data_IF_373923561209
#
_entry.id   IF_373923561209
#
_cell.length_a   1.000
_cell.length_b   1.000
_cell.length_c   1.000
_cell.angle_alpha   90.00
_cell.angle_beta   90.00
_cell.angle_gamma   90.00
#
_symmetry.space_group_name_H-M   'P 1'
#
loop_
_entity.id
_entity.type
_entity.pdbx_description
1 polymer ?
#
# COMPACT_ATOMS: atom_id res chain seq x y z
N UNK A 1 12.74 24.18 -12.91
CA UNK A 1 11.35 24.67 -12.16
C UNK A 1 10.61 25.21 -13.02
N UNK A 2 9.52 24.39 -13.21
CA UNK A 2 8.31 24.83 -13.99
C UNK A 2 7.59 25.64 -13.73
N UNK A 3 7.71 27.27 -14.11
CA UNK A 3 7.06 27.97 -13.29
C UNK A 3 5.19 28.03 -13.53
N UNK A 4 4.56 27.19 -12.99
CA UNK A 4 3.44 26.86 -13.02
C UNK A 4 2.82 28.75 -12.88
N UNK A 5 1.74 29.26 -13.78
CA UNK A 5 1.60 30.67 -13.61
C UNK A 5 0.42 30.45 -12.47
N UNK A 6 0.71 31.60 -11.55
CA UNK A 6 -0.50 31.68 -10.42
C UNK A 6 -2.31 31.93 -11.19
N UNK A 7 -2.31 32.11 -12.19
CA UNK A 7 -3.50 31.83 -12.63
C UNK A 7 -4.03 30.82 -13.30
N UNK A 8 -3.64 29.51 -13.29
CA UNK A 8 -3.50 27.80 -13.78
C UNK A 8 -5.25 27.56 -12.96
N UNK A 9 -5.59 28.31 -12.16
CA UNK A 9 -6.85 28.04 -11.28
C UNK A 9 -8.18 28.82 -11.30
N UNK A 10 -8.25 29.80 -12.70
CA UNK A 10 -8.68 30.69 -12.34
C UNK A 10 -10.12 30.47 -13.01
N UNK A 11 -10.45 29.18 -12.78
CA UNK A 11 -11.76 29.14 -13.11
C UNK A 11 -12.66 28.07 -11.65
N UNK A 12 -14.12 28.80 -11.36
CA UNK A 12 -14.39 27.95 -10.36
C UNK A 12 -14.12 26.24 -10.08
N UNK A 13 -13.63 26.12 -8.72
CA UNK A 13 -13.99 24.61 -8.14
C UNK A 13 -14.93 24.20 -8.86
N UNK A 14 -14.68 23.23 -10.19
CA UNK A 14 -15.70 22.51 -10.57
C UNK A 14 -16.94 21.69 -9.21
N UNK A 15 -17.81 22.35 -8.91
CA UNK A 15 -19.08 21.53 -8.73
C UNK A 15 -18.82 20.27 -8.78
N UNK A 16 -18.35 19.95 -6.98
CA UNK A 16 -18.56 18.41 -6.82
C UNK A 16 -19.75 17.01 -7.88
N UNK A 17 -19.54 17.54 -8.75
CA UNK A 17 -20.27 15.91 -9.53
C UNK A 17 -20.35 14.80 -8.62
N UNK A 18 -21.40 14.09 -7.78
CA UNK A 18 -21.30 13.18 -7.48
C UNK A 18 -20.65 12.35 -8.24
N UNK A 19 -19.81 11.78 -7.70
CA UNK A 19 -18.54 10.44 -8.41
C UNK A 19 -19.89 9.64 -8.62
N UNK A 20 -21.12 8.98 -9.53
CA UNK A 20 -21.43 7.83 -9.83
C UNK A 20 -20.28 6.56 -9.72
N UNK A 21 -20.11 5.65 -9.20
CA UNK A 21 -19.50 4.78 -9.50
C UNK A 21 -20.09 3.84 -10.69
N UNK A 22 -19.39 3.79 -11.90
CA UNK A 22 -19.84 3.03 -12.76
C UNK A 22 -20.58 1.89 -12.56
N UNK A 23 -21.53 1.36 -13.20
CA UNK A 23 -22.02 0.26 -12.47
C UNK A 23 -21.02 -0.95 -12.41
N UNK A 24 -21.08 -2.01 -11.47
CA UNK A 24 -20.47 -2.98 -11.32
C UNK A 24 -20.22 -4.00 -12.57
N UNK A 25 -18.81 -3.52 -13.04
CA UNK A 25 -18.64 -5.01 -14.35
C UNK A 25 -18.30 -5.78 -13.65
N UNK A 26 -19.93 -6.80 -14.59
CA UNK A 26 -19.96 -8.40 -14.49
C UNK A 26 -18.68 -8.91 -14.14
N UNK A 27 -17.87 -9.06 -13.91
CA UNK A 27 -16.69 -10.13 -13.90
C UNK A 27 -16.51 -10.87 -14.34
N UNK A 28 -16.46 -11.51 -15.72
CA UNK A 28 -16.82 -12.62 -16.34
C UNK A 28 -16.23 -13.83 -14.93
N UNK A 29 -17.35 -14.81 -14.84
CA UNK A 29 -16.47 -15.88 -13.86
C UNK A 29 -15.69 -16.63 -14.83
N UNK A 30 -14.62 -16.71 -14.79
CA UNK A 30 -13.87 -17.90 -15.22
C UNK A 30 -14.11 -18.83 -14.79
N UNK A 31 -13.98 -20.64 -15.12
CA UNK A 31 -14.19 -20.97 -14.65
C UNK A 31 -13.31 -21.05 -13.22
N UNK A 32 -13.27 -21.38 -11.89
CA UNK A 32 -12.24 -21.25 -10.60
C UNK A 32 -11.00 -22.69 -11.21
N UNK A 33 -9.99 -21.65 -11.76
CA UNK A 33 -8.82 -22.78 -12.17
C UNK A 33 -8.45 -23.48 -10.50
N UNK A 34 -8.16 -24.98 -10.29
CA UNK A 34 -8.04 -25.76 -9.22
C UNK A 34 -6.03 -24.52 -9.02
N UNK A 35 -6.03 -24.73 -7.85
CA UNK A 35 -4.75 -23.90 -6.99
C UNK A 35 -3.90 -24.64 -7.70
N UNK A 36 -2.47 -24.29 -8.21
CA UNK A 36 -1.66 -24.97 -7.95
C UNK A 36 -0.49 -24.77 -7.24
N UNK A 37 -0.72 -25.43 -6.34
CA UNK A 37 -0.37 -25.62 -5.13
C UNK A 37 1.19 -25.08 -4.87
N UNK A 38 1.86 -26.28 -5.50
CA UNK A 38 3.29 -26.24 -5.60
C UNK A 38 4.03 -25.04 -6.54
N UNK A 39 3.37 -24.42 -7.34
CA UNK A 39 3.77 -22.30 -7.70
C UNK A 39 3.12 -21.47 -6.56
N UNK A 40 2.26 -22.06 -5.53
CA UNK A 40 1.94 -21.06 -4.64
C UNK A 40 2.93 -21.11 -3.73
N UNK A 41 3.52 -22.22 -3.44
CA UNK A 41 4.69 -22.81 -2.69
C UNK A 41 5.85 -21.98 -2.88
N UNK A 42 6.36 -22.21 -3.87
CA UNK A 42 7.44 -21.64 -4.22
C UNK A 42 7.28 -19.85 -4.59
N UNK A 43 6.45 -19.25 -4.83
CA UNK A 43 6.22 -17.98 -4.58
C UNK A 43 6.21 -17.11 -3.16
N UNK A 44 5.04 -18.02 -2.34
CA UNK A 44 5.36 -18.01 -0.90
C UNK A 44 6.82 -17.78 -0.51
N UNK A 45 7.47 -18.90 -0.29
CA UNK A 45 8.97 -19.06 -0.25
C UNK A 45 9.96 -18.11 -0.65
N UNK A 46 9.67 -17.38 -1.90
CA UNK A 46 10.59 -16.80 -2.10
C UNK A 46 10.16 -15.31 -2.09
N UNK A 47 8.75 -15.10 -1.57
CA UNK A 47 8.66 -13.73 -0.69
C UNK A 47 8.76 -13.59 0.47
N UNK A 48 8.78 -14.48 1.38
CA UNK A 48 9.65 -15.17 2.86
C UNK A 48 10.91 -14.68 2.88
N UNK A 49 11.53 -15.37 1.80
CA UNK A 49 12.90 -14.70 1.82
C UNK A 49 13.20 -13.22 1.51
N UNK A 50 12.74 -12.37 0.71
CA UNK A 50 12.93 -11.38 0.34
C UNK A 50 12.60 -10.18 1.32
N UNK A 51 11.10 -10.46 1.75
CA UNK A 51 10.74 -10.16 3.16
C UNK A 51 11.52 -10.10 4.56
N UNK A 52 11.47 -11.17 4.82
CA UNK A 52 12.74 -11.50 5.61
C UNK A 52 13.99 -10.49 5.43
N UNK A 53 14.59 -10.45 4.65
CA UNK A 53 15.84 -9.90 4.50
C UNK A 53 15.58 -8.34 4.30
N UNK A 54 14.54 -7.76 4.24
CA UNK A 54 14.17 -6.54 4.31
C UNK A 54 13.61 -6.00 5.26
N UNK A 55 12.73 -7.34 6.40
CA UNK A 55 12.96 -6.83 7.87
C UNK A 55 14.46 -6.86 8.90
N UNK A 56 14.90 -7.79 8.51
CA UNK A 56 16.30 -7.66 9.37
C UNK A 56 16.93 -6.38 8.67
N UNK A 57 17.01 -5.68 7.64
CA UNK A 57 18.36 -4.96 7.11
C UNK A 57 17.06 -3.61 7.02
N UNK A 58 16.51 -3.13 6.58
CA UNK A 58 15.78 -2.15 6.60
C UNK A 58 14.30 -1.94 7.02
N UNK A 59 13.95 -2.54 8.21
CA UNK A 59 12.65 -2.21 8.71
C UNK A 59 11.96 -0.80 8.75
N UNK A 60 11.03 -0.85 8.18
CA UNK A 60 10.82 0.89 8.43
C UNK A 60 11.19 1.74 7.42
N UNK A 61 12.36 1.20 6.49
CA UNK A 61 12.79 1.60 5.92
C UNK A 61 11.65 2.06 4.08
N UNK A 62 12.13 3.34 3.21
CA UNK A 62 11.23 2.59 1.77
C UNK A 62 11.53 1.97 0.80
N UNK A 63 12.81 1.94 0.73
CA UNK A 63 14.09 0.69 0.15
C UNK A 63 14.88 0.25 0.94
N UNK A 64 15.17 -1.27 0.15
CA UNK A 64 15.95 -1.66 0.88
C UNK A 64 16.88 -2.35 -0.39
N UNK A 65 18.31 -1.99 -0.17
CA UNK A 65 19.30 -2.83 -0.68
C UNK A 65 19.77 -3.64 -0.50
N UNK A 66 19.62 -4.98 -1.47
CA UNK A 66 20.03 -6.08 -0.92
C UNK A 66 21.73 -6.55 -1.03
N UNK A 67 22.66 -6.03 -2.05
CA UNK A 67 24.03 -6.06 -2.09
C UNK A 67 24.47 -5.49 -0.72
N UNK A 68 24.51 -4.18 -0.32
CA UNK A 68 24.77 -3.73 0.86
C UNK A 68 24.35 -3.94 2.15
N UNK A 69 23.06 -4.27 1.92
CA UNK A 69 22.41 -4.74 3.16
C UNK A 69 21.69 -3.61 4.41
N UNK A 70 21.32 -2.48 3.61
CA UNK A 70 20.82 -1.29 4.29
C UNK A 70 19.69 -1.04 3.17
N UNK A 71 19.00 -0.24 4.22
CA UNK A 71 17.70 1.03 3.34
C UNK A 71 18.02 1.80 3.37
N UNK A 72 17.36 2.93 2.21
CA UNK A 72 17.05 4.29 2.27
C UNK A 72 15.82 4.66 2.28
N UNK A 73 15.55 6.03 2.88
CA UNK A 73 14.09 6.40 2.39
C UNK A 73 13.80 7.64 1.07
N UNK A 74 12.52 7.31 0.79
CA UNK A 74 12.81 8.61 -0.90
C UNK A 74 12.71 10.18 -0.15
N UNK A 75 12.41 10.33 0.49
CA UNK A 75 12.60 12.02 1.39
C UNK A 75 13.99 11.94 1.50
N UNK A 76 14.42 12.79 0.69
CA UNK A 76 16.31 13.00 0.85
C UNK A 76 16.16 14.22 2.15
N UNK A 77 15.19 15.06 2.39
CA UNK A 77 15.41 16.32 3.54
C UNK A 77 15.45 15.80 5.14
N UNK A 78 14.55 14.85 5.30
CA UNK A 78 13.69 14.53 6.36
C UNK A 78 14.09 13.15 6.91
N UNK A 79 14.59 12.47 6.12
CA UNK A 79 14.91 11.20 6.39
C UNK A 79 13.73 10.28 6.63
N UNK A 80 12.85 10.47 6.70
CA UNK A 80 11.03 10.44 7.34
C UNK A 80 10.91 9.01 6.40
N UNK A 81 10.78 8.12 6.88
CA UNK A 81 9.82 6.91 5.88
C UNK A 81 8.36 7.50 5.37
N UNK A 82 8.10 7.21 4.03
CA UNK A 82 6.45 7.24 3.35
C UNK A 82 5.80 5.66 3.71
N UNK A 83 6.10 5.23 3.81
CA UNK A 83 5.95 3.56 4.41
C UNK A 83 6.01 2.79 3.15
N UNK A 84 6.78 3.15 1.86
CA UNK A 84 6.70 2.72 0.36
C UNK A 84 7.01 1.43 0.50
N UNK A 85 7.57 0.53 0.97
CA UNK A 85 7.63 -0.95 0.80
C UNK A 85 7.01 -1.56 1.96
N UNK A 86 6.78 -1.30 2.73
CA UNK A 86 5.46 -1.99 3.85
C UNK A 86 4.15 -1.97 3.57
N UNK A 87 3.64 -0.55 3.07
CA UNK A 87 2.23 -0.95 2.93
C UNK A 87 2.07 -1.19 1.08
N UNK A 88 3.13 -1.28 0.10
CA UNK A 88 3.07 -2.07 -1.05
C UNK A 88 2.93 -3.30 -0.76
N UNK A 89 3.46 -3.97 0.28
CA UNK A 89 3.34 -5.37 0.51
C UNK A 89 2.10 -5.60 0.87
N UNK A 90 1.33 -5.09 1.65
CA UNK A 90 0.08 -5.07 2.80
C UNK A 90 -0.51 -6.19 2.21
N UNK A 91 -1.29 -5.88 1.00
CA UNK A 91 -2.10 -7.00 -0.14
C UNK A 91 -1.58 -8.26 -0.04
N UNK A 92 -0.10 -8.46 -0.58
CA UNK A 92 0.61 -9.64 -0.88
C UNK A 92 0.58 -10.41 0.51
N UNK A 93 1.45 -9.64 1.66
CA UNK A 93 0.84 -10.14 3.17
C UNK A 93 -0.29 -11.04 3.12
N UNK A 94 -1.65 -9.96 3.13
CA UNK A 94 -2.57 -10.67 3.19
C UNK A 94 -3.05 -12.08 2.26
N UNK A 95 -3.32 -11.49 1.24
CA UNK A 95 -3.01 -12.79 0.52
C UNK A 95 -2.50 -14.44 0.54
N UNK A 96 -0.95 -14.19 1.20
CA UNK A 96 -0.60 -15.22 1.35
C UNK A 96 -0.66 -15.68 2.65
N UNK A 97 -1.60 -14.90 3.45
CA UNK A 97 -1.46 -15.26 4.51
C UNK A 97 -0.59 -15.60 5.54
N UNK A 98 0.70 -14.53 5.59
CA UNK A 98 1.63 -14.41 6.11
C UNK A 98 0.88 -13.20 7.14
N UNK A 99 0.75 -13.87 8.58
CA UNK A 99 -0.70 -13.24 9.47
C UNK A 99 0.82 -12.58 10.67
N UNK A 100 1.48 -13.24 11.06
CA UNK A 100 2.49 -12.62 11.77
C UNK A 100 3.09 -11.27 10.83
N UNK A 101 3.43 -11.49 10.11
CA UNK A 101 3.97 -10.04 9.22
C UNK A 101 3.44 -9.52 8.53
N UNK A 102 1.99 -9.20 8.41
CA UNK A 102 1.00 -8.64 8.38
C UNK A 102 1.00 -7.54 9.76
N UNK A 103 0.87 -8.41 10.99
CA UNK A 103 0.28 -7.64 12.15
C UNK A 103 1.56 -6.61 12.29
N UNK A 104 2.80 -7.09 12.16
CA UNK A 104 4.09 -5.98 12.28
C UNK A 104 3.80 -5.04 11.77
N UNK A 105 3.55 -5.43 9.65
CA UNK A 105 3.27 -3.87 8.58
C UNK A 105 2.59 -2.93 9.66
N UNK A 106 0.92 -3.60 9.82
CA UNK A 106 -0.19 -2.84 10.84
C UNK A 106 0.29 -1.96 11.41
N UNK A 107 0.99 -2.64 12.77
CA UNK A 107 1.17 -1.96 13.80
C UNK A 107 2.70 -0.84 13.40
N UNK A 108 3.32 -0.68 12.87
CA UNK A 108 4.52 0.04 12.04
C UNK A 108 3.41 0.89 11.14
N UNK A 109 2.61 1.04 10.58
CA UNK A 109 1.27 1.75 9.64
C UNK A 109 0.99 2.53 11.16
N UNK A 110 0.09 2.30 11.97
CA UNK A 110 -0.01 2.45 13.20
C UNK A 110 0.60 3.72 14.21
N UNK A 111 1.59 3.43 14.09
CA UNK A 111 2.43 3.63 15.63
C UNK A 111 3.65 4.82 14.66
N UNK A 112 4.07 4.46 13.62
CA UNK A 112 5.41 5.16 13.31
C UNK A 112 4.95 6.19 11.79
N UNK A 113 4.22 5.72 11.06
CA UNK A 113 4.02 5.98 9.78
C UNK A 113 2.89 7.06 10.12
N UNK A 114 3.72 8.34 9.81
CA UNK A 114 2.97 9.83 9.72
C UNK A 114 2.98 10.19 7.76
N UNK A 115 2.13 11.34 7.49
CA UNK A 115 2.09 12.48 6.98
C UNK A 115 2.53 13.34 6.62
N UNK A 116 3.42 13.85 8.19
CA UNK A 116 3.66 15.04 8.27
C UNK A 116 5.27 15.11 8.33
N UNK A 117 5.38 15.02 6.94
CA UNK A 117 6.47 15.10 6.12
C UNK A 117 6.69 16.28 5.46
N UNK A 118 8.23 16.78 5.64
CA UNK A 118 8.42 18.22 4.59
C UNK A 118 9.15 17.45 3.58
N UNK A 119 8.80 17.66 2.08
CA UNK A 119 9.53 16.99 0.84
C UNK A 119 8.78 16.41 -0.14
N UNK A 120 9.53 16.33 -1.28
CA UNK A 120 8.87 15.80 -2.53
C UNK A 120 8.18 14.85 -2.95
N UNK A 121 7.37 13.97 -3.21
CA UNK A 121 6.96 12.51 -3.39
C UNK A 121 6.88 12.63 -4.86
N UNK A 122 6.73 11.50 -5.99
CA UNK A 122 6.32 10.93 -6.83
C UNK A 122 4.84 11.52 -6.61
N UNK A 123 4.53 12.18 -7.37
CA UNK A 123 2.34 11.56 -7.03
C UNK A 123 1.91 10.83 -7.84
N UNK A 124 2.83 10.21 -8.47
CA UNK A 124 2.12 9.11 -9.72
C UNK A 124 2.49 7.54 -8.65
N UNK A 125 3.64 7.46 -8.49
CA UNK A 125 4.38 6.55 -7.32
C UNK A 125 3.51 6.45 -6.28
N UNK A 126 2.83 7.67 -5.34
CA UNK A 126 2.57 7.21 -4.06
C UNK A 126 1.13 7.27 -4.34
N UNK A 127 0.31 7.65 -5.41
CA UNK A 127 -1.04 6.92 -5.68
C UNK A 127 -1.01 5.68 -5.99
N UNK A 128 -0.28 4.94 -6.95
CA UNK A 128 -0.28 3.89 -7.01
C UNK A 128 0.13 2.79 -6.16
N UNK A 129 1.05 3.10 -5.14
CA UNK A 129 2.01 2.28 -4.24
C UNK A 129 1.36 2.27 -2.55
N UNK A 130 1.29 3.74 -2.49
CA UNK A 130 0.96 3.91 -1.00
C UNK A 130 -0.74 3.85 -0.85
N UNK A 131 -1.45 4.99 -1.27
CA UNK A 131 -2.58 4.95 -1.69
C UNK A 131 -3.31 4.06 -2.26
N UNK A 132 -3.12 3.22 -3.10
CA UNK A 132 -3.49 2.28 -3.83
C UNK A 132 -3.30 0.83 -2.74
N UNK A 133 -2.25 0.59 -2.30
CA UNK A 133 -1.84 -0.27 -1.16
C UNK A 133 -2.33 -0.43 0.38
N UNK A 134 -2.81 0.92 0.67
CA UNK A 134 -4.07 1.41 1.82
C UNK A 134 -5.24 0.79 1.44
N UNK A 135 -5.37 1.19 0.21
CA UNK A 135 -7.32 0.63 -0.30
C UNK A 135 -7.36 -0.78 -0.90
N UNK A 136 -6.37 -1.17 -1.39
CA UNK A 136 -6.12 -2.67 -1.27
C UNK A 136 -6.32 -3.32 0.13
N UNK A 137 -5.65 -2.86 0.60
CA UNK A 137 -5.51 -3.22 2.25
C UNK A 137 -7.02 -3.54 3.00
N UNK A 138 -7.47 -2.35 2.67
CA UNK A 138 -9.38 -2.28 3.38
C UNK A 138 -10.00 -2.90 2.86
N UNK A 139 -9.86 -3.38 1.17
CA UNK A 139 -10.81 -4.19 0.45
C UNK A 139 -10.45 -5.29 0.85
N UNK A 140 -9.90 -5.99 0.69
CA UNK A 140 -9.28 -7.50 0.95
C UNK A 140 -10.10 -7.42 2.89
N UNK A 141 -9.26 -6.96 3.66
CA UNK A 141 -9.86 -6.95 4.81
C UNK A 141 -11.37 -7.14 5.13
N UNK A 142 -11.75 -6.45 4.09
CA UNK A 142 -13.50 -6.05 4.66
C UNK A 142 -13.90 -7.74 3.56
N UNK A 143 -13.56 -8.09 2.98
CA UNK A 143 -14.20 -9.64 1.87
C UNK A 143 -12.62 -10.06 1.54
N UNK A 144 -11.94 -10.78 2.27
CA UNK A 144 -10.99 -11.21 2.16
C UNK A 144 -11.43 -12.84 0.52
N UNK A 145 -10.50 -13.33 -0.04
CA UNK A 145 -10.52 -14.34 -0.64
C UNK A 145 -10.61 -15.14 0.12
N UNK A 146 -10.76 -16.87 -0.22
CA UNK A 146 -10.65 -17.88 0.55
C UNK A 146 -9.32 -18.38 0.76
N UNK A 147 -8.92 -18.35 2.00
CA UNK A 147 -7.36 -19.00 1.97
C UNK A 147 -6.54 -17.69 2.42
N UNK A 148 -6.68 -16.90 2.43
CA UNK A 148 -6.27 -15.70 2.88
C UNK A 148 -6.23 -15.68 4.19
N UNK A 149 -5.68 -14.20 5.01
CA UNK A 149 -6.40 -13.97 6.27
C UNK A 149 -7.67 -13.72 6.74
N UNK A 150 -7.93 -13.78 7.76
CA UNK A 150 -9.40 -13.52 8.13
C UNK A 150 -9.98 -12.05 7.93
N UNK A 151 -10.85 -12.10 7.56
CA UNK A 151 -11.88 -10.50 7.50
C UNK A 151 -11.93 -10.12 8.70
N UNK A 152 -11.34 -8.30 8.69
CA UNK A 152 -11.21 -7.13 9.94
C UNK A 152 -11.80 -6.08 9.41
N UNK A 153 -13.02 -5.73 9.82
CA UNK A 153 -13.48 -4.52 9.60
C UNK A 153 -12.94 -3.47 10.32
N UNK A 154 -12.29 -3.83 11.73
CA UNK A 154 -11.68 -2.82 12.27
C UNK A 154 -10.33 -2.06 11.52
N UNK A 155 -9.48 -3.34 10.41
CA UNK A 155 -8.57 -3.18 9.74
C UNK A 155 -8.85 -2.15 8.79
N UNK A 156 -9.96 -2.98 7.93
CA UNK A 156 -10.36 -2.02 7.01
C UNK A 156 -10.68 -0.50 6.61
N UNK A 157 -11.27 -0.33 7.68
CA UNK A 157 -12.07 0.92 8.53
C UNK A 157 -10.63 1.91 8.92
N UNK A 158 -9.16 1.29 9.58
CA UNK A 158 -8.14 1.77 9.63
C UNK A 158 -7.28 2.03 8.33
N UNK A 159 -6.79 1.40 7.77
CA UNK A 159 -6.50 1.38 6.25
C UNK A 159 -7.09 2.67 5.44
N UNK A 160 -8.57 2.51 5.12
CA UNK A 160 -9.38 3.72 4.59
C UNK A 160 -9.28 4.86 5.69
N UNK A 161 -8.95 4.96 6.79
CA UNK A 161 -8.96 6.12 7.20
C UNK A 161 -7.45 6.86 7.12
N UNK A 162 -6.54 5.75 6.86
CA UNK A 162 -4.74 6.12 6.63
C UNK A 162 -5.05 6.72 5.18
N UNK A 163 -5.64 6.12 4.30
CA UNK A 163 -5.70 6.44 2.95
C UNK A 163 -6.70 7.72 2.31
N UNK A 164 -7.18 7.98 3.17
CA UNK A 164 -8.19 9.04 3.41
C UNK A 164 -7.51 10.35 3.86
N UNK A 165 -6.55 10.45 4.57
CA UNK A 165 -5.47 11.70 5.52
C UNK A 165 -4.63 11.63 4.28
N UNK A 166 -4.02 10.58 3.70
CA UNK A 166 -2.63 10.92 2.41
C UNK A 166 -3.42 11.48 1.05
N UNK A 167 -4.61 10.95 0.72
CA UNK A 167 -5.68 11.55 -0.29
C UNK A 167 -6.29 13.37 0.44
N UNK A 168 -6.06 13.73 1.33
CA UNK A 168 -6.17 15.46 1.91
C UNK A 168 -5.32 15.88 1.73
N UNK A 169 -3.79 15.29 1.57
CA UNK A 169 -2.51 16.28 1.67
C UNK A 169 -2.26 16.68 0.29
#
# INVERSE_FOLDING_TARGET
>A
PVDIPDNFYDGERPTTVPFQLPPARKIPTHPIQEQDKEKLHAIRVAFQSSWGAYKLNAWGMDEYHPLSKSGTNLLLKDESPVGFTIVDALDTLIILGMEEDYMDARNWIRDELSWDVDGRLNVFETTIRILGGLLSASALMLDPPAGTLRASHEDSIFFLTRAQELAAR
#
